data_IF_272993300295
#
_entry.id   IF_272993300295
#
_cell.length_a   1.000
_cell.length_b   1.000
_cell.length_c   1.000
_cell.angle_alpha   90.00
_cell.angle_beta   90.00
_cell.angle_gamma   90.00
#
_symmetry.space_group_name_H-M   'P 1'
#
loop_
_entity.id
_entity.type
_entity.pdbx_description
1 polymer ?
#
# COMPACT_ATOMS: atom_id res chain seq x y z
N UNK A 1 -5.66 4.91 -15.03
CA UNK A 1 -4.67 6.08 -13.84
C UNK A 1 -5.67 7.73 -13.74
N UNK A 2 -6.35 8.57 -14.60
CA UNK A 2 -7.03 9.55 -14.46
C UNK A 2 -8.35 9.29 -14.12
N UNK A 3 -8.72 8.40 -14.46
CA UNK A 3 -10.07 7.84 -13.39
C UNK A 3 -10.11 7.68 -11.98
N UNK A 4 -8.79 6.50 -12.13
CA UNK A 4 -8.44 6.50 -10.76
C UNK A 4 -7.78 7.27 -9.59
N UNK A 5 -7.03 8.81 -10.08
CA UNK A 5 -7.16 9.22 -9.60
C UNK A 5 -7.92 10.28 -8.94
N UNK A 6 -9.34 10.63 -9.65
CA UNK A 6 -10.09 11.65 -9.09
C UNK A 6 -11.54 10.44 -8.67
N UNK A 7 -11.75 9.29 -8.79
CA UNK A 7 -12.79 8.35 -8.02
C UNK A 7 -12.21 7.78 -6.86
N UNK A 8 -11.00 7.66 -6.73
CA UNK A 8 -10.33 7.03 -5.50
C UNK A 8 -9.31 7.82 -4.79
N UNK A 9 -8.42 8.56 -5.06
CA UNK A 9 -7.19 9.09 -4.63
C UNK A 9 -7.99 10.52 -4.15
N UNK A 10 -8.62 11.38 -4.83
CA UNK A 10 -9.17 12.25 -4.37
C UNK A 10 -10.28 12.28 -3.24
N UNK A 11 -11.33 11.25 -3.08
CA UNK A 11 -11.74 10.69 -1.88
C UNK A 11 -11.17 10.73 -0.60
N UNK A 12 -9.93 9.20 -0.95
CA UNK A 12 -9.20 8.97 0.29
C UNK A 12 -8.21 10.55 0.77
N UNK A 13 -7.73 11.26 -0.35
CA UNK A 13 -7.16 12.44 0.72
C UNK A 13 -8.44 13.54 1.09
N UNK A 14 -8.87 14.01 0.74
CA UNK A 14 -9.73 14.76 1.14
C UNK A 14 -10.23 14.47 2.70
N UNK A 15 -10.85 13.49 2.68
CA UNK A 15 -11.29 12.47 4.33
C UNK A 15 -10.48 12.97 5.54
N UNK A 16 -9.31 12.31 5.24
CA UNK A 16 -8.82 12.91 6.02
C UNK A 16 -8.50 14.54 6.83
N UNK A 17 -8.42 14.70 5.24
CA UNK A 17 -8.30 16.91 5.82
C UNK A 17 -9.50 17.32 5.95
N UNK A 18 -10.81 16.71 6.06
CA UNK A 18 -12.02 17.20 6.31
C UNK A 18 -12.32 16.59 8.26
N UNK A 19 -12.12 15.68 7.88
CA UNK A 19 -11.71 15.08 9.76
C UNK A 19 -10.81 15.98 9.95
N UNK A 20 -9.45 16.09 10.36
CA UNK A 20 -8.90 17.39 10.61
C UNK A 20 -9.14 18.43 11.34
N UNK A 21 -9.79 19.17 10.04
CA UNK A 21 -10.52 20.84 10.26
C UNK A 21 -11.71 20.37 11.14
N UNK A 22 -12.79 19.33 11.27
CA UNK A 22 -13.65 19.35 11.78
C UNK A 22 -13.67 19.19 13.55
N UNK A 23 -12.55 18.08 13.65
CA UNK A 23 -12.16 17.75 15.20
C UNK A 23 -10.60 18.35 15.45
N UNK A 24 -10.33 19.54 14.83
CA UNK A 24 -9.38 20.16 15.21
C UNK A 24 -7.90 19.04 15.41
N UNK A 25 -8.19 17.77 14.90
CA UNK A 25 -7.12 16.71 15.48
C UNK A 25 -5.68 16.74 14.42
N UNK A 26 -4.57 17.41 14.97
CA UNK A 26 -3.21 17.60 13.96
C UNK A 26 -2.82 16.74 12.96
N UNK A 27 -2.38 16.87 11.92
CA UNK A 27 -2.15 16.62 10.81
C UNK A 27 -0.78 15.60 11.25
N UNK A 28 -0.01 15.72 11.93
CA UNK A 28 1.24 14.64 12.60
C UNK A 28 0.31 13.60 13.55
N UNK A 29 -0.90 14.03 13.85
CA UNK A 29 -1.48 12.76 14.59
C UNK A 29 -2.21 11.63 14.06
N UNK A 30 -2.62 11.98 12.37
CA UNK A 30 -2.67 11.45 11.40
C UNK A 30 -1.58 10.89 10.39
N UNK A 31 -0.20 10.88 10.99
CA UNK A 31 0.87 10.41 10.35
C UNK A 31 1.90 11.25 9.45
N UNK A 32 1.23 12.77 9.31
CA UNK A 32 1.76 13.34 7.88
C UNK A 32 2.73 13.66 9.01
N UNK A 33 3.92 12.93 9.56
CA UNK A 33 5.34 13.59 10.25
C UNK A 33 6.17 12.71 10.11
N UNK A 34 7.47 12.72 10.20
CA UNK A 34 8.58 11.95 10.08
C UNK A 34 9.67 12.30 11.02
N UNK A 35 9.33 11.66 12.31
CA UNK A 35 10.01 11.47 13.67
C UNK A 35 11.46 10.62 13.89
N UNK A 36 11.75 9.81 12.96
CA UNK A 36 12.58 8.18 13.00
C UNK A 36 13.14 8.00 12.08
N UNK A 37 13.41 9.30 10.50
CA UNK A 37 13.78 8.50 9.35
C UNK A 37 14.67 7.70 9.33
N UNK A 38 15.53 7.24 10.63
CA UNK A 38 16.55 5.71 10.13
C UNK A 38 15.93 4.87 10.66
N UNK A 39 15.20 5.39 11.43
CA UNK A 39 14.62 3.65 12.13
C UNK A 39 13.22 3.19 10.85
N UNK A 40 12.60 3.81 10.37
CA UNK A 40 11.77 3.85 9.58
C UNK A 40 12.21 3.26 8.15
N UNK A 41 13.35 3.60 7.55
CA UNK A 41 14.10 3.04 6.73
C UNK A 41 14.80 1.33 7.05
N UNK A 42 15.25 1.41 8.06
CA UNK A 42 15.84 0.32 8.88
C UNK A 42 14.86 -0.98 8.66
N UNK A 43 13.24 -0.52 9.00
CA UNK A 43 12.15 -1.42 9.13
C UNK A 43 11.82 -1.70 7.57
N UNK A 44 11.48 -0.73 6.36
CA UNK A 44 11.24 -0.59 5.50
C UNK A 44 11.74 -1.17 4.47
N UNK A 45 12.75 -1.58 4.50
CA UNK A 45 14.10 -2.03 3.36
C UNK A 45 14.04 -3.39 3.60
N UNK A 46 14.35 -4.11 4.93
CA UNK A 46 13.99 -5.62 4.56
C UNK A 46 12.66 -5.95 4.68
N UNK A 47 11.33 -5.49 5.50
CA UNK A 47 10.15 -5.49 4.84
C UNK A 47 9.72 -5.65 3.82
N UNK A 48 10.31 -4.04 3.14
CA UNK A 48 9.95 -4.50 1.47
C UNK A 48 10.55 -5.18 0.31
N UNK A 49 11.83 -5.04 0.78
CA UNK A 49 12.42 -6.42 -0.17
C UNK A 49 11.89 -7.75 -0.02
N UNK A 50 11.46 -8.31 1.07
CA UNK A 50 10.63 -9.35 1.20
C UNK A 50 9.06 -9.44 0.56
N UNK A 51 8.70 -8.31 0.34
CA UNK A 51 7.05 -7.77 0.42
C UNK A 51 7.39 -7.67 -0.78
N UNK A 52 8.53 -7.36 -1.83
CA UNK A 52 8.30 -7.33 -2.87
C UNK A 52 8.50 -7.98 -3.57
N UNK A 53 9.49 -9.03 -3.46
CA UNK A 53 9.69 -10.60 -3.82
C UNK A 53 8.50 -11.41 -3.34
N UNK A 54 7.52 -11.31 -2.71
CA UNK A 54 6.51 -11.75 -2.60
C UNK A 54 5.27 -11.54 -3.31
N UNK A 55 5.38 -10.23 -3.78
CA UNK A 55 4.46 -9.97 -4.71
C UNK A 55 4.30 -10.09 -5.96
N UNK A 56 5.84 -9.89 -6.61
CA UNK A 56 6.38 -10.47 -7.69
C UNK A 56 5.87 -12.01 -8.03
N UNK A 57 6.37 -13.00 -6.82
CA UNK A 57 6.02 -14.03 -6.96
C UNK A 57 4.46 -14.53 -7.03
N UNK A 58 3.73 -13.65 -6.74
CA UNK A 58 2.52 -13.61 -6.52
C UNK A 58 0.94 -13.39 -7.91
N UNK A 59 2.02 -12.44 -8.16
CA UNK A 59 1.65 -11.77 -9.61
C UNK A 59 2.57 -13.28 -10.69
N UNK A 60 3.13 -13.69 -10.45
CA UNK A 60 3.39 -15.15 -11.79
C UNK A 60 2.63 -15.92 -11.37
N UNK A 61 2.12 -16.30 -9.84
CA UNK A 61 1.63 -17.28 -9.66
C UNK A 61 0.34 -16.91 -10.59
N UNK A 62 -0.32 -15.94 -10.43
CA UNK A 62 -1.79 -15.41 -10.75
C UNK A 62 -1.86 -15.36 -12.65
N UNK A 63 -0.35 -14.65 -13.04
CA UNK A 63 -0.16 -15.13 -14.68
C UNK A 63 -0.32 -16.29 -15.18
N UNK A 64 0.51 -17.16 -14.56
CA UNK A 64 0.29 -18.50 -15.00
C UNK A 64 -1.21 -19.45 -14.78
N UNK A 65 -1.80 -19.05 -13.84
CA UNK A 65 -2.85 -19.90 -13.62
C UNK A 65 -3.92 -18.93 -14.63
N UNK A 66 -3.84 -17.60 -14.88
CA UNK A 66 -4.98 -16.77 -16.00
C UNK A 66 -4.38 -16.94 -17.70
N UNK A 67 -3.32 -17.47 -17.84
CA UNK A 67 -2.73 -17.61 -19.29
C UNK A 67 -2.26 -16.43 -19.60
N UNK A 68 -2.66 -15.14 -18.80
CA UNK A 68 -2.20 -13.62 -18.70
C UNK A 68 -1.16 -13.13 -18.22
N UNK A 69 -0.25 -12.89 -19.31
CA UNK A 69 1.12 -11.99 -18.89
C UNK A 69 0.52 -10.30 -18.85
N UNK A 70 0.99 -9.22 -18.19
CA UNK A 70 1.41 -8.26 -18.42
C UNK A 70 2.74 -8.01 -17.94
N UNK A 71 3.50 -7.58 -19.12
CA UNK A 71 4.92 -6.85 -19.05
C UNK A 71 4.81 -5.20 -19.51
N UNK A 72 4.95 -4.07 -18.77
CA UNK A 72 5.13 -2.95 -18.69
C UNK A 72 6.02 -2.30 -19.88
N UNK A 73 5.84 -1.68 -20.34
CA UNK A 73 7.20 -1.39 -21.32
C UNK A 73 7.80 0.05 -20.73
N UNK A 74 9.12 -0.17 -21.04
CA UNK A 74 10.26 0.97 -20.46
C UNK A 74 9.66 2.41 -19.54
N UNK A 75 8.57 3.19 -20.50
CA UNK A 75 8.14 3.81 -20.31
C UNK A 75 7.40 3.81 -19.22
N UNK A 76 6.28 2.81 -19.40
CA UNK A 76 5.16 2.77 -18.36
C UNK A 76 5.75 2.23 -16.93
N UNK A 77 6.78 1.76 -17.00
CA UNK A 77 7.57 1.19 -15.86
C UNK A 77 7.89 2.20 -14.91
N UNK A 78 8.53 3.21 -15.84
CA UNK A 78 8.81 4.35 -15.07
C UNK A 78 7.43 5.27 -14.55
N UNK A 79 6.72 5.43 -15.13
CA UNK A 79 4.96 6.14 -14.81
C UNK A 79 4.65 5.51 -13.85
N UNK A 80 4.50 4.50 -14.28
CA UNK A 80 3.91 2.97 -13.02
C UNK A 80 4.14 3.65 -11.79
N UNK A 81 5.75 3.48 -11.71
CA UNK A 81 6.58 3.07 -10.75
C UNK A 81 6.56 4.16 -9.58
N UNK A 82 6.79 5.56 -10.51
CA UNK A 82 6.39 6.81 -9.95
C UNK A 82 5.10 7.17 -8.96
N UNK A 83 3.87 6.73 -10.17
CA UNK A 83 2.54 7.11 -9.51
C UNK A 83 2.14 6.06 -8.09
N UNK A 84 2.67 4.63 -8.14
CA UNK A 84 2.57 3.88 -7.23
C UNK A 84 3.41 4.63 -5.78
N UNK A 85 4.59 5.58 -6.01
CA UNK A 85 5.39 5.52 -5.24
C UNK A 85 5.24 7.24 -4.85
N UNK A 86 4.55 7.76 -5.63
CA UNK A 86 4.43 9.40 -5.01
C UNK A 86 2.92 9.97 -4.72
N UNK A 87 2.34 9.08 -5.23
CA UNK A 87 0.62 9.50 -5.29
C UNK A 87 -0.31 7.95 -4.42
N UNK A 88 -0.18 7.27 -5.06
CA UNK A 88 -0.99 5.85 -4.57
C UNK A 88 -0.36 5.49 -3.47
N UNK A 89 0.64 4.87 -2.50
CA UNK A 89 1.06 4.66 -1.52
C UNK A 89 1.02 5.71 -0.38
N UNK A 90 1.33 6.80 -0.78
CA UNK A 90 1.45 8.16 0.23
C UNK A 90 -0.13 8.19 0.45
N UNK A 91 -1.23 8.47 -0.56
CA UNK A 91 -2.58 8.71 -0.14
C UNK A 91 -2.90 7.59 0.75
N UNK A 92 -3.41 6.41 0.00
CA UNK A 92 -3.71 5.26 0.73
C UNK A 92 -3.02 5.16 2.25
N UNK A 93 -1.93 5.08 2.53
CA UNK A 93 -1.43 4.74 3.52
C UNK A 93 -1.88 5.96 5.00
N UNK A 94 -2.13 7.06 4.03
CA UNK A 94 -2.31 8.02 4.84
C UNK A 94 -3.69 7.58 5.24
N UNK A 95 -5.14 7.22 4.24
CA UNK A 95 -5.86 7.30 4.74
C UNK A 95 -5.94 5.85 5.93
N UNK A 96 -5.94 4.94 5.34
CA UNK A 96 -5.98 3.49 5.89
C UNK A 96 -4.86 3.40 7.35
N UNK A 97 -3.93 3.77 7.17
CA UNK A 97 -2.94 3.93 8.76
C UNK A 97 -3.00 4.51 9.06
N UNK A 98 -2.96 6.00 8.76
CA UNK A 98 -3.16 7.60 9.65
C UNK A 98 -3.85 7.74 9.94
N UNK A 99 -4.95 7.66 9.35
CA UNK A 99 -6.71 8.20 9.70
C UNK A 99 -7.14 7.47 10.06
N UNK A 100 -7.75 5.88 9.05
CA UNK A 100 -8.43 5.13 9.95
C UNK A 100 -7.57 4.20 10.70
N UNK A 101 -6.49 3.41 10.79
CA UNK A 101 -6.21 2.57 11.97
C UNK A 101 -5.93 3.17 13.20
N UNK A 102 -5.05 4.70 13.07
CA UNK A 102 -5.15 5.35 14.03
C UNK A 102 -6.38 6.03 14.86
N UNK A 103 -7.40 5.96 14.06
CA UNK A 103 -8.53 7.24 15.05
C UNK A 103 -9.37 5.86 15.14
N UNK A 104 -9.30 4.52 15.06
CA UNK A 104 -10.01 3.59 15.82
C UNK A 104 -9.17 3.37 16.98
N UNK A 105 -7.29 2.95 16.65
CA UNK A 105 -6.65 2.85 17.93
C UNK A 105 -7.33 3.99 19.05
N UNK A 106 -7.26 5.02 18.93
CA UNK A 106 -7.31 6.22 20.26
C UNK A 106 -8.67 5.43 20.52
N UNK A 107 -9.54 5.74 19.60
CA UNK A 107 -11.22 5.20 19.92
C UNK A 107 -11.69 4.37 21.09
N UNK A 108 -11.09 3.21 20.45
CA UNK A 108 -11.30 1.91 21.16
C UNK A 108 -10.09 1.34 22.26
N UNK A 109 -9.26 2.45 22.25
CA UNK A 109 -8.25 1.98 23.17
C UNK A 109 -7.46 0.45 22.84
N UNK A 110 -7.62 -0.19 21.79
CA UNK A 110 -7.15 -1.70 21.17
C UNK A 110 -6.83 -1.70 19.60
N UNK A 111 -5.29 -1.40 19.69
CA UNK A 111 -4.39 -0.89 18.67
C UNK A 111 -4.40 -2.14 17.93
N UNK A 112 -4.36 -3.41 18.41
CA UNK A 112 -4.36 -4.82 17.17
C UNK A 112 -5.63 -4.79 16.62
N UNK A 113 -7.04 -4.72 17.51
CA UNK A 113 -8.40 -4.26 16.79
C UNK A 113 -8.25 -3.86 15.36
N UNK A 114 -7.63 -2.16 15.99
CA UNK A 114 -7.50 -1.46 14.58
C UNK A 114 -6.85 -1.79 13.69
N UNK A 115 -5.83 -2.47 13.54
CA UNK A 115 -5.32 -2.98 12.80
C UNK A 115 -6.06 -4.46 11.82
N UNK A 116 -6.91 -5.05 12.24
CA UNK A 116 -7.73 -5.88 11.67
C UNK A 116 -8.81 -4.96 11.13
N UNK A 117 -9.32 -4.09 11.45
CA UNK A 117 -10.54 -3.23 10.99
C UNK A 117 -10.20 -2.71 9.80
N UNK A 118 -9.36 -2.09 9.90
CA UNK A 118 -8.31 -0.97 8.91
C UNK A 118 -7.81 -2.13 7.73
N UNK A 119 -7.09 -3.40 8.28
CA UNK A 119 -6.92 -4.24 6.89
C UNK A 119 -8.66 -4.72 6.08
N UNK A 120 -9.25 -5.22 7.20
CA UNK A 120 -10.57 -5.66 7.13
C UNK A 120 -11.30 -4.46 5.48
N UNK A 121 -11.49 -3.68 5.80
CA UNK A 121 -11.50 -2.21 4.95
C UNK A 121 -10.64 -2.16 3.81
N UNK A 122 -9.88 -2.39 3.94
CA UNK A 122 -8.61 -2.23 3.06
C UNK A 122 -8.79 -3.11 2.33
N UNK A 123 -8.97 -4.45 2.23
CA UNK A 123 -9.27 -5.50 1.57
C UNK A 123 -10.60 -5.74 0.74
N UNK A 124 -11.78 -4.88 1.40
CA UNK A 124 -12.70 -4.84 0.87
C UNK A 124 -12.46 -3.50 -0.19
N UNK A 125 -11.98 -2.81 0.35
CA UNK A 125 -11.74 -1.58 -0.86
C UNK A 125 -11.64 -1.96 -2.23
N UNK A 126 -10.61 -2.89 -2.26
CA UNK A 126 -9.74 -3.60 -3.53
C UNK A 126 -11.07 -4.41 -4.37
N UNK A 127 -12.04 -4.66 -3.36
CA UNK A 127 -13.53 -5.51 -4.68
C UNK A 127 -13.70 -4.07 -5.53
N UNK A 128 -13.73 -3.22 -5.14
CA UNK A 128 -13.88 -1.87 -6.58
C UNK A 128 -13.19 -1.90 -7.54
N UNK A 129 -11.67 -2.34 -7.77
CA UNK A 129 -11.40 -2.56 -8.84
C UNK A 129 -11.62 -3.97 -9.74
N UNK A 130 -12.60 -4.06 -8.76
CA UNK A 130 -13.00 -5.19 -10.34
C UNK A 130 -11.87 -6.67 -10.56
N UNK A 131 -10.82 -6.56 -9.52
CA UNK A 131 -10.48 -7.75 -9.11
C UNK A 131 -10.85 -8.83 -8.82
N UNK A 132 -10.18 -10.07 -9.45
CA UNK A 132 -10.97 -11.82 -8.68
C UNK A 132 -10.73 -11.42 -7.26
N UNK A 133 -11.49 -12.59 -6.63
CA UNK A 133 -11.11 -12.57 -5.07
C UNK A 133 -9.64 -13.09 -4.75
N UNK A 134 -8.73 -13.65 -5.64
CA UNK A 134 -7.63 -13.99 -5.12
C UNK A 134 -6.48 -12.49 -5.09
N UNK A 135 -6.11 -11.58 -5.96
CA UNK A 135 -5.49 -10.29 -5.68
C UNK A 135 -6.50 -9.61 -5.02
N UNK A 136 -7.35 -9.94 -3.88
CA UNK A 136 -7.85 -9.48 -3.13
C UNK A 136 -7.61 -9.85 -1.39
N UNK A 137 -7.43 -11.11 -1.45
CA UNK A 137 -6.99 -12.17 -0.51
C UNK A 137 -5.69 -11.38 -0.85
N UNK A 138 -4.26 -11.28 -1.54
CA UNK A 138 -3.29 -10.35 -1.76
C UNK A 138 -3.34 -9.19 -1.25
N UNK A 139 -3.87 -8.09 -1.24
CA UNK A 139 -4.37 -7.12 -0.81
C UNK A 139 -4.62 -7.06 0.41
N UNK A 140 -5.74 -7.70 1.31
CA UNK A 140 -5.33 -7.91 2.09
C UNK A 140 -4.49 -8.61 2.95
N UNK A 141 -3.54 -9.30 2.71
CA UNK A 141 -2.20 -9.64 3.01
C UNK A 141 -1.68 -8.47 3.53
N UNK A 142 -1.43 -8.14 2.22
CA UNK A 142 -0.49 -6.61 1.88
C UNK A 142 -0.74 -5.63 3.11
N UNK A 143 -2.32 -5.69 3.25
CA UNK A 143 -2.73 -4.49 4.22
C UNK A 143 -2.43 -4.69 5.81
N UNK A 144 -2.83 -6.09 6.43
CA UNK A 144 -2.38 -6.75 7.26
C UNK A 144 -0.96 -6.19 7.79
N UNK A 145 0.70 -6.18 6.21
CA UNK A 145 1.61 -6.09 6.73
C UNK A 145 1.64 -4.62 7.30
N UNK A 146 1.14 -3.95 6.68
CA UNK A 146 1.24 -2.33 6.47
C UNK A 146 0.84 -2.12 8.06
N UNK A 147 -0.49 -2.63 8.12
CA UNK A 147 -0.98 -2.41 9.29
C UNK A 147 -0.24 -2.46 11.04
N UNK A 148 0.66 -3.56 10.24
CA UNK A 148 1.67 -4.01 11.69
C UNK A 148 2.69 -3.31 12.10
N UNK A 149 3.19 -2.80 10.47
CA UNK A 149 4.67 -2.06 10.46
C UNK A 149 4.39 -0.81 10.93
N UNK A 150 2.90 -0.43 10.30
CA UNK A 150 2.36 1.06 11.18
C UNK A 150 2.33 1.16 12.85
N UNK A 151 1.81 0.06 13.26
CA UNK A 151 1.81 -0.42 14.61
C UNK A 151 2.61 -0.21 15.08
N UNK A 152 3.76 -0.60 14.82
CA UNK A 152 5.82 -0.42 15.44
C UNK A 152 6.19 1.12 15.29
N UNK A 153 5.59 1.88 14.90
CA UNK A 153 6.50 2.83 15.00
C UNK A 153 5.87 3.69 16.01
N UNK A 154 6.71 4.38 17.12
CA UNK A 154 6.46 5.31 17.83
C UNK A 154 6.00 6.42 17.25
N UNK A 155 5.14 7.09 18.82
CA UNK A 155 4.02 7.99 18.75
C UNK A 155 4.81 9.33 18.64
N UNK A 156 4.40 10.24 18.02
CA UNK A 156 3.13 9.99 16.92
C UNK A 156 4.08 9.31 15.97
N UNK A 157 3.32 8.39 14.92
CA UNK A 157 3.93 7.20 14.35
C UNK A 157 3.22 8.03 12.94
N UNK A 158 4.91 7.49 11.99
CA UNK A 158 5.48 8.19 10.72
C UNK A 158 4.71 7.71 9.68
N UNK A 159 4.15 8.05 8.53
CA UNK A 159 4.14 6.90 7.56
C UNK A 159 4.90 6.60 6.47
N UNK A 160 6.20 6.73 6.36
CA UNK A 160 7.20 6.63 6.10
C UNK A 160 7.55 5.28 5.70
N UNK A 161 7.70 4.37 6.91
CA UNK A 161 7.32 2.98 6.52
C UNK A 161 6.71 2.31 5.72
N UNK A 162 5.34 2.81 6.40
CA UNK A 162 4.49 1.72 5.52
C UNK A 162 4.10 2.03 3.85
N UNK A 163 4.46 3.52 3.99
CA UNK A 163 4.36 4.11 1.82
C UNK A 163 5.41 3.51 1.64
N UNK A 164 6.42 3.47 2.29
CA UNK A 164 7.57 2.69 1.18
C UNK A 164 7.81 1.31 0.99
N UNK A 165 6.99 0.17 2.18
CA UNK A 165 6.84 -1.12 2.25
C UNK A 165 5.60 -1.26 1.32
N UNK A 166 4.37 -0.68 0.28
CA UNK A 166 3.41 -0.29 0.62
C UNK A 166 3.61 0.01 -1.41
N UNK A 167 5.05 1.03 -1.60
CA UNK A 167 5.23 1.10 -2.81
C UNK A 167 5.87 -0.12 -3.28
N UNK A 168 6.99 -0.67 -2.50
CA UNK A 168 7.43 -1.76 -2.95
C UNK A 168 6.58 -3.24 -2.78
N UNK A 169 5.60 -3.09 -2.33
CA UNK A 169 4.79 -3.99 -3.01
C UNK A 169 4.42 -4.13 -3.73
N UNK A 170 3.86 -2.82 -4.31
CA UNK A 170 2.95 -2.46 -5.61
C UNK A 170 3.92 -2.51 -7.01
N UNK A 171 4.83 -1.81 -6.72
CA UNK A 171 5.72 -2.32 -7.65
C UNK A 171 6.46 -3.69 -7.92
N UNK A 172 6.16 -4.99 -6.63
CA UNK A 172 6.50 -6.15 -7.24
C UNK A 172 5.32 -6.75 -7.83
N UNK A 173 4.51 -6.77 -7.53
CA UNK A 173 3.38 -6.66 -8.42
C UNK A 173 2.43 -6.24 -9.49
N UNK A 174 2.80 -5.01 -10.05
CA UNK A 174 1.99 -4.65 -11.40
C UNK A 174 3.35 -3.89 -12.24
N UNK A 175 4.14 -3.82 -11.74
CA UNK A 175 5.17 -2.89 -12.73
C UNK A 175 6.54 -3.19 -12.95
N UNK A 176 7.31 -3.29 -11.34
CA UNK A 176 9.08 -3.85 -12.01
C UNK A 176 9.18 -5.03 -11.34
N UNK A 177 8.25 -6.23 -10.81
CA UNK A 177 8.06 -6.78 -10.39
C UNK A 177 8.14 -8.19 -12.13
N UNK A 178 6.71 -7.75 -12.48
CA UNK A 178 6.46 -8.16 -13.71
C UNK A 178 7.69 -8.04 -14.89
N UNK A 179 8.17 -6.91 -14.84
CA UNK A 179 9.29 -6.82 -15.40
C UNK A 179 10.10 -7.39 -15.35
N UNK A 180 10.68 -7.32 -14.42
CA UNK A 180 12.22 -8.17 -13.94
C UNK A 180 12.22 -9.40 -14.35
N UNK A 181 10.94 -10.09 -13.89
CA UNK A 181 10.53 -11.60 -13.87
C UNK A 181 10.43 -11.97 -15.43
N UNK A 182 10.26 -11.08 -16.28
CA UNK A 182 10.07 -11.38 -18.06
C UNK A 182 11.39 -11.19 -17.92
N UNK A 183 12.19 -10.05 -18.15
CA UNK A 183 13.74 -10.08 -18.36
C UNK A 183 14.42 -10.47 -18.10
N UNK A 184 14.68 -11.36 -17.41
CA UNK A 184 15.35 -12.47 -16.66
C UNK A 184 15.08 -14.00 -17.46
N UNK A 185 13.77 -13.97 -17.85
CA UNK A 185 13.81 -15.29 -18.47
C UNK A 185 13.27 -16.13 -17.53
N UNK A 186 12.82 -15.97 -16.38
CA UNK A 186 12.01 -16.90 -15.65
C UNK A 186 10.67 -16.83 -15.99
N UNK A 187 10.09 -16.20 -16.99
CA UNK A 187 8.92 -17.00 -17.88
C UNK A 187 8.90 -16.83 -18.87
N UNK A 188 8.84 -17.97 -19.33
CA UNK A 188 8.55 -17.92 -21.38
C UNK A 188 7.34 -17.00 -21.74
N UNK A 189 7.64 -16.42 -23.20
CA UNK A 189 7.12 -15.43 -23.62
C UNK A 189 5.64 -16.75 -23.95
N UNK A 190 4.82 -16.96 -23.20
CA UNK A 190 3.32 -17.47 -24.37
C UNK A 190 3.01 -16.94 -24.95
#
# INVERSE_FOLDING_TARGET
MRLDLVVRLVPLTLVPFVFSWLTGTPLRDLGLVITHPLRDLLVAIPVGVAAFAVAAAFNVYLSRRSGRWFVPTEPDLLVQSAYYLVLNAPIEEWFFRGFLQGSLARWWNAPLLAVLAATAVFGAYHFLDRWGWRPVVGATAAGLTLGLVYLWQPSPASLLAPVLVHAAITCGFLSLGPYLVYRWHLVGRG
#
